data_IF_024768277704
#
_entry.id   IF_024768277704
#
_cell.length_a   1.000
_cell.length_b   1.000
_cell.length_c   1.000
_cell.angle_alpha   90.00
_cell.angle_beta   90.00
_cell.angle_gamma   90.00
#
_symmetry.space_group_name_H-M   'P 1'
#
loop_
_entity.id
_entity.type
_entity.pdbx_description
1 polymer ?
#
# COMPACT_ATOMS: atom_id res chain seq x y z
N UNK A 1 -24.67 -19.60 -12.61
CA UNK A 1 -23.47 -20.30 -13.02
C UNK A 1 -22.59 -18.82 -13.09
N UNK A 2 -22.50 -18.04 -11.85
CA UNK A 2 -21.77 -16.64 -12.06
C UNK A 2 -20.48 -16.99 -10.62
N UNK A 3 -20.22 -17.88 -10.35
CA UNK A 3 -19.30 -18.73 -9.81
C UNK A 3 -17.88 -18.99 -10.20
N UNK A 4 -17.82 -19.29 -11.08
CA UNK A 4 -16.56 -20.13 -11.91
C UNK A 4 -15.65 -19.02 -13.02
N UNK A 5 -16.31 -17.75 -13.41
CA UNK A 5 -15.36 -16.52 -13.71
C UNK A 5 -14.96 -15.98 -12.78
N UNK A 6 -15.28 -15.15 -11.72
CA UNK A 6 -14.48 -14.25 -10.50
C UNK A 6 -13.07 -15.34 -10.02
N UNK A 7 -13.37 -16.71 -10.16
CA UNK A 7 -11.84 -17.65 -9.49
C UNK A 7 -10.56 -17.09 -10.89
N UNK A 8 -10.81 -16.57 -11.75
CA UNK A 8 -9.71 -16.44 -13.11
C UNK A 8 -8.88 -14.87 -12.37
N UNK A 9 -8.72 -14.56 -11.14
CA UNK A 9 -8.59 -13.33 -10.85
C UNK A 9 -7.00 -13.26 -10.50
N UNK A 10 -6.27 -13.25 -11.72
CA UNK A 10 -4.90 -13.38 -12.14
C UNK A 10 -3.90 -13.31 -10.90
N UNK A 11 -2.80 -14.09 -10.61
CA UNK A 11 -1.37 -13.92 -9.89
C UNK A 11 -1.26 -13.05 -9.07
N UNK A 12 -1.94 -12.64 -8.16
CA UNK A 12 -2.12 -11.79 -7.10
C UNK A 12 -3.36 -10.31 -7.03
N UNK A 13 -4.26 -10.53 -7.86
CA UNK A 13 -5.11 -9.65 -8.17
C UNK A 13 -6.34 -10.31 -7.71
N UNK A 14 -7.25 -10.03 -6.58
CA UNK A 14 -8.67 -9.91 -6.10
C UNK A 14 -9.46 -8.66 -5.74
N UNK A 15 -10.31 -8.27 -6.58
CA UNK A 15 -10.90 -7.24 -5.99
C UNK A 15 -13.04 -7.75 -5.78
N UNK A 16 -12.85 -7.33 -4.86
CA UNK A 16 -14.03 -7.11 -4.71
C UNK A 16 -15.20 -6.50 -5.24
N UNK A 17 -16.78 -6.92 -5.75
CA UNK A 17 -17.63 -6.72 -6.94
C UNK A 17 -17.90 -5.20 -7.10
N UNK A 18 -17.84 -4.59 -5.73
CA UNK A 18 -18.16 -3.04 -5.96
C UNK A 18 -16.86 -1.85 -6.38
N UNK A 19 -16.00 -2.66 -6.53
CA UNK A 19 -14.75 -2.12 -7.15
C UNK A 19 -14.73 -2.19 -8.67
N UNK A 20 -15.05 -1.55 -9.43
CA UNK A 20 -14.78 -1.91 -10.97
C UNK A 20 -13.57 -2.18 -11.34
N UNK A 21 -13.05 -2.87 -11.73
CA UNK A 21 -11.66 -3.27 -12.04
C UNK A 21 -11.18 -4.37 -13.37
N UNK A 22 -11.99 -5.06 -13.84
CA UNK A 22 -11.76 -5.84 -14.77
C UNK A 22 -12.27 -5.53 -16.11
N UNK A 23 -13.32 -4.83 -16.19
CA UNK A 23 -13.42 -4.23 -17.58
C UNK A 23 -13.64 -2.78 -17.64
N UNK A 24 -12.31 -1.89 -17.37
CA UNK A 24 -12.23 -0.56 -17.36
C UNK A 24 -10.98 -0.66 -18.58
N UNK A 25 -10.98 0.38 -19.31
CA UNK A 25 -9.77 0.92 -19.99
C UNK A 25 -8.74 1.78 -19.22
N UNK A 26 -8.25 1.35 -19.02
CA UNK A 26 -6.71 1.89 -18.71
C UNK A 26 -6.95 2.98 -19.47
N UNK A 27 -6.74 4.44 -18.92
CA UNK A 27 -6.16 5.74 -19.49
C UNK A 27 -4.94 5.51 -20.03
N UNK A 28 -4.28 6.31 -21.46
CA UNK A 28 -2.80 6.02 -21.33
C UNK A 28 -2.25 7.28 -20.67
N UNK A 29 -2.58 8.30 -20.02
CA UNK A 29 -2.47 9.40 -19.24
C UNK A 29 -1.59 8.91 -17.87
N UNK A 30 -2.24 7.90 -17.16
CA UNK A 30 -1.73 6.93 -16.06
C UNK A 30 -0.94 6.30 -16.53
N UNK A 31 -0.94 5.43 -17.51
CA UNK A 31 0.13 4.63 -18.20
C UNK A 31 1.71 5.21 -18.22
N UNK A 32 1.79 6.49 -18.77
CA UNK A 32 3.00 7.09 -18.90
C UNK A 32 3.62 8.01 -18.28
N UNK A 33 3.16 7.75 -16.85
CA UNK A 33 3.62 8.22 -15.58
C UNK A 33 4.44 7.52 -15.22
N UNK A 34 6.18 8.09 -15.14
CA UNK A 34 7.12 7.88 -13.83
C UNK A 34 6.42 6.77 -12.44
N UNK A 35 6.85 5.74 -12.18
CA UNK A 35 6.37 5.06 -10.95
C UNK A 35 6.44 3.71 -10.71
N UNK A 36 7.06 3.36 -9.15
CA UNK A 36 7.05 2.04 -9.00
C UNK A 36 5.89 1.02 -8.34
N UNK A 37 4.72 1.38 -9.05
CA UNK A 37 3.45 0.90 -8.79
C UNK A 37 3.06 0.39 -10.28
N UNK A 38 2.20 -0.86 -9.96
CA UNK A 38 1.92 -1.74 -11.69
C UNK A 38 0.38 -1.07 -11.85
N UNK A 39 0.87 -1.56 -13.11
CA UNK A 39 -0.48 -0.72 -14.17
C UNK A 39 -1.74 -1.44 -13.66
N UNK A 40 -1.79 -2.48 -12.79
CA UNK A 40 -3.37 -2.59 -12.35
C UNK A 40 -3.44 -1.88 -10.77
N UNK A 41 -2.28 -1.51 -10.01
CA UNK A 41 -2.56 -0.32 -9.15
C UNK A 41 -3.03 0.43 -9.31
N UNK A 42 -2.31 1.37 -10.74
CA UNK A 42 -2.42 2.58 -11.22
C UNK A 42 -4.11 2.24 -11.99
N UNK A 43 -4.76 1.19 -12.01
CA UNK A 43 -6.02 0.84 -12.55
C UNK A 43 -6.94 0.85 -11.46
N UNK A 44 -6.56 0.26 -10.09
CA UNK A 44 -7.56 0.41 -8.91
C UNK A 44 -7.55 1.84 -8.54
N UNK A 45 -6.05 2.61 -8.54
CA UNK A 45 -6.48 3.88 -7.86
C UNK A 45 -7.34 4.78 -9.14
N UNK A 46 -7.14 4.66 -10.25
CA UNK A 46 -8.07 5.43 -11.11
C UNK A 46 -9.72 5.24 -11.04
N UNK A 47 -9.79 3.45 -11.10
CA UNK A 47 -10.98 3.27 -10.69
C UNK A 47 -12.07 3.83 -9.09
N UNK A 48 -11.10 3.50 -8.66
CA UNK A 48 -11.63 4.34 -6.71
C UNK A 48 -12.06 5.36 -7.49
N UNK A 49 -11.59 6.40 -7.94
CA UNK A 49 -12.17 7.99 -7.87
C UNK A 49 -12.87 8.32 -9.00
N UNK A 50 -12.41 7.33 -9.78
CA UNK A 50 -13.81 7.52 -10.94
C UNK A 50 -14.83 7.19 -10.47
N UNK A 51 -15.10 6.00 -10.14
CA UNK A 51 -16.37 5.73 -10.00
C UNK A 51 -16.95 5.13 -9.23
N UNK A 52 -16.13 5.28 -7.16
CA UNK A 52 -16.54 4.84 -6.38
C UNK A 52 -16.52 6.12 -5.53
N UNK A 53 -15.78 6.88 -5.80
CA UNK A 53 -15.26 8.80 -5.00
C UNK A 53 -16.88 9.40 -5.10
N UNK A 54 -17.57 9.69 -4.25
CA UNK A 54 -19.04 10.48 -3.59
C UNK A 54 -18.42 11.80 -3.85
N UNK A 55 -17.34 12.30 -3.50
CA UNK A 55 -16.86 13.75 -3.05
C UNK A 55 -17.23 14.10 -1.47
N UNK A 56 -17.42 12.94 -0.60
CA UNK A 56 -17.67 12.77 0.95
C UNK A 56 -16.38 13.47 2.14
N UNK A 57 -15.59 13.14 0.97
CA UNK A 57 -14.22 13.55 1.75
C UNK A 57 -13.25 13.99 1.09
N UNK A 58 -11.97 13.77 1.18
CA UNK A 58 -10.66 14.28 0.63
C UNK A 58 -10.03 13.12 0.17
N UNK A 59 -8.83 12.92 -1.07
CA UNK A 59 -8.36 11.78 -1.16
C UNK A 59 -6.69 11.75 -0.51
N UNK A 60 -6.43 11.20 0.29
CA UNK A 60 -4.99 11.25 0.59
C UNK A 60 -3.85 9.95 -0.59
N UNK A 61 -2.87 10.41 -0.45
CA UNK A 61 -1.86 9.70 -1.64
C UNK A 61 -0.81 9.85 -0.70
N UNK A 62 -0.17 9.19 -0.01
CA UNK A 62 1.02 9.01 0.90
C UNK A 62 2.37 8.39 0.51
N UNK A 63 3.35 8.87 -0.14
CA UNK A 63 4.34 8.08 -1.04
C UNK A 63 4.13 8.13 -2.42
N UNK A 64 3.77 9.12 -2.95
CA UNK A 64 3.81 9.37 -4.44
C UNK A 64 4.64 8.95 -5.85
N UNK A 65 6.22 9.07 -5.22
CA UNK A 65 7.05 9.07 -5.56
C UNK A 65 7.34 9.95 -6.65
N UNK A 66 7.50 9.78 -8.32
CA UNK A 66 7.36 10.38 -9.32
C UNK A 66 5.78 10.59 -10.29
N UNK A 67 5.07 10.47 -9.17
CA UNK A 67 3.33 10.54 -9.27
C UNK A 67 2.36 9.90 -10.05
N UNK A 68 2.95 8.57 -10.23
CA UNK A 68 1.56 7.12 -10.30
C UNK A 68 0.31 7.41 -10.08
N UNK A 69 0.40 7.05 -8.71
CA UNK A 69 -0.89 7.53 -7.48
C UNK A 69 -1.49 8.13 -8.20
N UNK A 70 -0.79 9.53 -7.54
CA UNK A 70 -1.80 10.58 -7.23
C UNK A 70 -1.94 11.24 -8.99
N UNK A 71 -1.26 10.98 -9.73
CA UNK A 71 -1.90 11.33 -11.40
C UNK A 71 -3.52 9.80 -11.68
N UNK A 72 -3.35 8.66 -10.93
CA UNK A 72 -4.08 7.67 -11.60
C UNK A 72 -5.37 8.39 -10.69
N UNK A 73 -5.15 8.45 -9.18
CA UNK A 73 -6.25 9.30 -8.52
C UNK A 73 -7.12 10.96 -9.32
N UNK A 74 -6.18 11.60 -9.43
CA UNK A 74 -6.49 12.72 -9.81
C UNK A 74 -7.45 12.65 -11.40
N UNK A 75 -6.67 11.92 -12.15
CA UNK A 75 -7.31 11.44 -13.64
C UNK A 75 -8.67 10.57 -13.50
N UNK A 76 -8.78 9.92 -11.94
CA UNK A 76 -10.12 9.32 -11.73
C UNK A 76 -11.17 10.30 -11.27
N UNK A 77 -10.57 11.23 -10.77
CA UNK A 77 -11.31 12.19 -10.19
C UNK A 77 -12.23 13.34 -11.16
N UNK A 78 -11.17 13.52 -12.09
CA UNK A 78 -12.01 14.27 -13.52
C UNK A 78 -13.15 13.67 -14.17
N UNK A 79 -12.50 12.23 -14.03
CA UNK A 79 -12.88 11.16 -15.38
C UNK A 79 -14.77 10.59 -14.35
N UNK A 80 -14.87 11.45 -13.17
CA UNK A 80 -16.07 10.52 -12.54
C UNK A 80 -17.09 11.57 -12.92
N UNK A 81 -18.35 11.01 -13.36
CA UNK A 81 -19.12 11.39 -13.68
C UNK A 81 -20.43 11.73 -12.86
N UNK A 82 -20.15 11.40 -11.55
CA UNK A 82 -21.28 11.83 -10.34
C UNK A 82 -20.54 13.29 -9.91
N UNK A 83 -19.17 13.59 -10.28
CA UNK A 83 -18.94 15.00 -9.90
C UNK A 83 -19.60 16.23 -10.77
N UNK A 84 -20.70 16.97 -9.90
CA UNK A 84 -21.34 17.60 -10.56
C UNK A 84 -20.07 18.80 -10.89
N UNK A 85 -20.29 19.25 -11.98
CA UNK A 85 -18.97 20.56 -12.82
C UNK A 85 -19.40 21.57 -12.07
N UNK A 86 -20.93 22.15 -11.90
CA UNK A 86 -21.25 23.23 -11.32
C UNK A 86 -20.88 23.79 -9.74
N UNK A 87 -20.99 22.54 -8.92
CA UNK A 87 -20.23 22.29 -7.59
C UNK A 87 -18.63 22.56 -7.49
N UNK A 88 -18.13 22.07 -8.98
CA UNK A 88 -16.45 23.07 -9.23
C UNK A 88 -16.26 24.18 -8.98
N UNK A 89 -17.50 25.66 -9.36
CA UNK A 89 -17.23 26.95 -9.52
C UNK A 89 -17.11 28.21 -8.39
N UNK A 90 -17.14 27.75 -7.42
CA UNK A 90 -17.90 28.68 -6.25
C UNK A 90 -17.20 28.71 -5.06
N UNK A 91 -16.90 27.31 -4.17
CA UNK A 91 -16.68 27.45 -2.49
C UNK A 91 -15.14 26.80 -2.00
N UNK A 92 -14.41 25.91 -2.96
CA UNK A 92 -13.42 25.71 -2.08
C UNK A 92 -12.30 25.72 -2.05
N UNK A 93 -11.45 26.78 -1.08
CA UNK A 93 -10.38 27.12 -0.67
C UNK A 93 -9.09 26.26 -0.79
N UNK A 94 -9.59 25.17 -0.03
CA UNK A 94 -8.82 23.95 -0.34
C UNK A 94 -8.92 22.79 -1.76
N UNK A 95 -7.94 22.07 -2.05
CA UNK A 95 -7.56 21.25 -2.92
C UNK A 95 -7.38 20.08 -2.20
N UNK A 96 -8.19 18.98 -3.06
CA UNK A 96 -9.34 17.88 -2.98
C UNK A 96 -8.19 16.58 -2.48
N UNK A 97 -7.14 16.83 -3.23
CA UNK A 97 -6.23 15.41 -3.12
C UNK A 97 -4.73 16.13 -2.26
N UNK A 98 -4.49 15.25 -1.18
CA UNK A 98 -3.35 16.29 -0.88
C UNK A 98 -2.01 14.39 -0.56
N UNK A 99 -1.21 15.06 -1.81
CA UNK A 99 -0.39 13.84 -1.75
C UNK A 99 0.98 14.47 -0.99
N UNK A 100 1.78 12.89 -0.73
CA UNK A 100 2.76 13.32 0.42
C UNK A 100 4.20 12.66 0.02
N UNK A 101 5.16 13.51 -0.19
CA UNK A 101 6.24 13.20 -0.70
C UNK A 101 7.77 13.58 0.27
N UNK A 102 8.61 12.93 0.50
CA UNK A 102 10.18 13.20 0.95
C UNK A 102 10.73 13.84 -0.44
N UNK A 103 10.94 13.33 -1.74
CA UNK A 103 11.47 13.92 -2.76
C UNK A 103 12.60 12.99 -3.09
N UNK A 104 13.09 12.51 -2.52
CA UNK A 104 14.34 11.72 -3.11
C UNK A 104 13.96 9.87 -2.19
N UNK A 105 14.87 9.38 -3.23
CA UNK A 105 14.61 7.76 -2.39
C UNK A 105 16.60 7.99 -2.01
N UNK A 106 16.59 7.52 -0.36
CA UNK A 106 18.34 8.02 0.17
C UNK A 106 18.67 6.91 -0.79
N UNK A 107 20.19 7.13 -0.81
CA UNK A 107 21.11 6.34 -1.31
C UNK A 107 21.66 5.16 -0.03
N UNK A 108 21.68 3.77 -0.88
CA UNK A 108 22.05 2.42 -0.49
C UNK A 108 23.58 3.25 1.37
N UNK A 109 23.19 2.88 2.39
CA UNK A 109 23.81 2.82 3.79
C UNK A 109 25.58 2.72 3.35
N UNK A 110 25.77 1.38 2.52
CA UNK A 110 27.19 0.82 2.53
C UNK A 110 27.56 1.79 1.01
N UNK A 111 27.03 3.69 0.51
CA UNK A 111 27.40 4.14 0.19
C UNK A 111 27.57 3.90 -1.82
N UNK A 112 27.64 2.79 -2.13
CA UNK A 112 26.78 2.14 -3.22
C UNK A 112 25.97 3.10 -4.53
N UNK A 113 26.36 3.31 -5.45
CA UNK A 113 25.33 3.68 -6.63
C UNK A 113 24.49 3.27 -6.79
N UNK A 114 23.34 3.74 -6.56
CA UNK A 114 22.01 2.67 -7.37
C UNK A 114 20.83 3.48 -8.16
N UNK A 115 20.50 2.88 -9.27
CA UNK A 115 19.92 3.19 -9.90
C UNK A 115 18.70 3.01 -10.44
N UNK A 116 17.29 3.29 -10.69
CA UNK A 116 16.32 3.09 -10.76
C UNK A 116 15.93 3.68 -12.55
N UNK A 117 15.12 2.57 -13.18
CA UNK A 117 15.45 2.74 -14.52
C UNK A 117 13.61 2.66 -15.15
N UNK A 118 13.15 3.87 -15.96
CA UNK A 118 11.69 3.12 -16.32
C UNK A 118 11.57 3.87 -17.69
N UNK A 119 11.67 3.11 -18.67
CA UNK A 119 11.98 3.55 -20.08
C UNK A 119 13.04 4.54 -20.39
N UNK A 120 12.87 5.58 -21.06
CA UNK A 120 14.16 5.97 -21.08
C UNK A 120 14.54 6.60 -19.90
N UNK A 121 14.24 6.77 -18.96
CA UNK A 121 14.61 7.75 -17.73
C UNK A 121 15.40 7.28 -16.90
N UNK A 122 16.71 7.31 -16.25
CA UNK A 122 17.43 7.09 -15.46
C UNK A 122 17.60 7.82 -14.28
N UNK A 123 17.01 7.36 -12.89
CA UNK A 123 16.90 8.00 -11.70
C UNK A 123 18.14 7.53 -10.98
N UNK A 124 18.80 7.91 -9.97
CA UNK A 124 20.05 8.12 -9.28
C UNK A 124 19.51 8.32 -7.94
N UNK A 125 19.39 7.36 -6.86
CA UNK A 125 19.01 7.37 -5.47
C UNK A 125 20.00 8.69 -4.75
N UNK A 126 19.57 9.08 -4.19
CA UNK A 126 19.90 10.31 -3.44
C UNK A 126 19.67 11.45 -4.23
N UNK A 127 19.16 11.67 -5.53
CA UNK A 127 18.89 12.82 -6.17
C UNK A 127 17.54 13.09 -5.91
N UNK A 128 17.09 14.55 -6.00
CA UNK A 128 15.68 14.88 -6.63
C UNK A 128 14.88 14.03 -7.60
N UNK A 129 13.72 14.25 -7.02
CA UNK A 129 13.05 13.44 -8.22
C UNK A 129 11.35 14.61 -8.34
N UNK A 130 11.92 15.36 -7.41
CA UNK A 130 10.94 16.45 -7.55
C UNK A 130 10.71 17.32 -8.84
N UNK A 131 11.29 17.21 -9.64
CA UNK A 131 10.74 18.17 -10.68
C UNK A 131 10.03 16.81 -11.74
N UNK A 132 10.15 15.83 -11.61
CA UNK A 132 9.70 15.00 -12.07
C UNK A 132 8.55 14.80 -12.08
N UNK A 133 8.51 14.91 -10.66
CA UNK A 133 6.98 14.61 -9.84
C UNK A 133 5.73 16.10 -10.13
N UNK A 134 6.72 16.98 -9.85
CA UNK A 134 5.88 18.65 -10.40
C UNK A 134 5.26 18.72 -11.51
N UNK A 135 5.96 18.16 -12.47
CA UNK A 135 5.57 17.92 -14.22
C UNK A 135 4.68 17.31 -14.14
N UNK A 136 4.49 15.83 -13.66
CA UNK A 136 3.74 14.60 -13.93
C UNK A 136 2.35 14.92 -13.30
N UNK A 137 2.56 15.96 -12.32
CA UNK A 137 1.07 16.37 -11.48
C UNK A 137 0.34 17.54 -11.93
N UNK A 138 1.19 18.52 -12.79
CA UNK A 138 0.76 19.88 -13.28
C UNK A 138 -0.35 20.14 -13.88
N UNK A 139 -0.82 18.93 -14.51
CA UNK A 139 -2.23 19.14 -15.44
C UNK A 139 -3.54 18.70 -14.06
N UNK A 140 -3.29 18.61 -13.38
CA UNK A 140 -3.62 18.83 -11.89
C UNK A 140 -3.80 19.16 -10.75
N UNK A 141 -2.86 20.42 -10.99
CA UNK A 141 -2.34 21.33 -10.09
C UNK A 141 -3.40 22.30 -9.38
N UNK A 142 -4.66 22.55 -9.74
CA UNK A 142 -6.01 22.83 -9.23
C UNK A 142 -6.28 21.92 -8.08
N UNK A 143 -6.13 20.81 -8.64
CA UNK A 143 -6.88 19.74 -7.37
C UNK A 143 -5.91 18.56 -6.30
N UNK A 144 -4.57 18.98 -6.87
CA UNK A 144 -3.32 18.52 -5.98
C UNK A 144 -2.76 19.14 -4.90
N UNK A 145 -3.00 19.16 -3.77
CA UNK A 145 -2.05 19.64 -2.43
C UNK A 145 -0.57 18.75 -2.92
N UNK A 146 0.44 19.52 -2.86
CA UNK A 146 1.95 18.39 -2.90
C UNK A 146 2.26 19.41 -1.73
N UNK A 147 2.37 17.77 -0.47
CA UNK A 147 3.17 18.57 0.49
C UNK A 147 4.60 17.81 0.72
N UNK A 148 5.80 18.12 0.53
CA UNK A 148 6.89 18.29 0.95
C UNK A 148 7.99 18.21 1.45
N UNK A 149 8.36 16.89 2.30
CA UNK A 149 9.04 16.67 3.77
C UNK A 149 8.91 15.43 4.49
N UNK A 150 9.44 15.78 5.73
CA UNK A 150 8.86 14.35 6.18
C UNK A 150 7.62 13.89 6.53
N UNK A 151 7.32 13.16 6.11
CA UNK A 151 5.58 12.42 6.29
C UNK A 151 5.39 12.33 8.13
N UNK A 152 6.67 11.89 9.26
CA UNK A 152 6.14 11.72 10.48
C UNK A 152 5.53 13.33 10.97
N UNK A 153 6.18 14.58 10.29
CA UNK A 153 5.95 15.84 10.83
C UNK A 153 4.36 16.66 10.60
N UNK A 154 3.80 15.86 9.65
CA UNK A 154 2.40 16.49 9.04
C UNK A 154 1.51 15.71 10.28
N UNK A 155 0.59 16.60 10.24
CA UNK A 155 -0.81 16.27 11.04
C UNK A 155 -1.96 16.61 10.07
N UNK A 156 -2.88 15.91 10.31
CA UNK A 156 -3.68 15.94 9.77
C UNK A 156 -5.37 16.64 9.92
N UNK A 157 -5.65 17.77 9.02
CA UNK A 157 -6.52 18.36 9.21
C UNK A 157 -7.79 18.51 9.96
N UNK A 158 -8.56 17.05 10.51
CA UNK A 158 -9.15 16.75 11.14
C UNK A 158 -10.46 16.70 10.02
N UNK A 159 -10.42 16.51 8.37
CA UNK A 159 -11.72 16.62 7.66
C UNK A 159 -11.68 14.72 7.51
N UNK A 160 -13.04 15.00 6.98
CA UNK A 160 -12.84 13.53 6.51
C UNK A 160 -12.43 12.72 5.33
N UNK A 161 -11.59 11.55 5.56
CA UNK A 161 -10.94 11.32 4.23
C UNK A 161 -11.42 9.83 3.74
N UNK A 162 -11.71 9.83 2.57
CA UNK A 162 -12.74 8.96 1.45
C UNK A 162 -11.74 8.00 0.80
N UNK A 163 -10.69 8.15 0.58
CA UNK A 163 -9.65 7.47 -0.43
C UNK A 163 -8.36 7.64 0.37
N UNK A 164 -7.54 6.96 1.30
CA UNK A 164 -6.55 6.86 1.20
C UNK A 164 -5.89 5.73 1.05
N UNK A 165 -4.50 6.10 0.22
CA UNK A 165 -3.69 5.62 -0.33
C UNK A 165 -2.47 5.45 0.50
N UNK A 166 -1.67 4.41 1.04
CA UNK A 166 -0.63 4.69 1.62
C UNK A 166 0.85 3.30 0.94
N UNK A 167 1.92 3.92 0.84
CA UNK A 167 3.12 3.61 -0.18
C UNK A 167 3.80 4.36 1.18
N UNK A 168 4.09 4.47 2.35
CA UNK A 168 5.08 5.29 2.98
C UNK A 168 5.39 4.16 4.11
N UNK A 169 4.85 3.40 4.60
CA UNK A 169 4.92 2.46 5.90
C UNK A 169 5.70 1.34 5.96
N UNK A 170 6.91 1.87 5.28
CA UNK A 170 8.45 0.87 5.20
C UNK A 170 9.31 1.76 6.66
N UNK A 171 8.42 2.30 7.51
CA UNK A 171 8.76 1.44 9.60
C UNK A 171 7.65 1.56 10.14
N UNK A 172 7.62 0.93 11.47
CA UNK A 172 7.15 1.19 12.32
C UNK A 172 6.44 3.00 12.81
N UNK A 173 7.26 3.67 12.81
CA UNK A 173 7.00 4.57 13.07
C UNK A 173 6.14 5.57 11.82
N UNK A 174 6.22 5.13 10.79
CA UNK A 174 5.32 5.69 9.62
C UNK A 174 4.23 4.93 9.84
N UNK A 175 4.34 3.75 9.92
CA UNK A 175 3.15 2.74 10.10
C UNK A 175 1.97 3.71 11.28
N UNK A 176 2.82 3.68 12.46
CA UNK A 176 2.29 4.05 13.60
C UNK A 176 1.24 5.37 13.66
N UNK A 177 1.97 6.61 12.24
CA UNK A 177 1.88 8.01 11.93
C UNK A 177 0.41 7.87 11.32
N UNK A 178 0.47 6.65 9.96
CA UNK A 178 -0.66 6.45 9.30
C UNK A 178 -1.52 6.54 10.16
N UNK A 179 -1.66 4.99 11.18
CA UNK A 179 -2.91 4.94 11.96
C UNK A 179 -3.40 6.44 12.91
N UNK A 180 -2.46 6.57 13.74
CA UNK A 180 -2.91 7.67 14.56
C UNK A 180 -3.90 8.83 13.62
N UNK A 181 -3.21 9.71 13.00
CA UNK A 181 -3.04 10.53 11.85
C UNK A 181 -4.51 10.38 10.75
N UNK A 182 -4.26 9.69 10.49
CA UNK A 182 -5.48 9.21 9.18
C UNK A 182 -6.79 8.31 9.58
N UNK A 183 -6.57 7.17 10.16
CA UNK A 183 -7.56 6.22 10.07
C UNK A 183 -8.14 6.95 10.87
N UNK A 184 -8.54 7.56 11.94
CA UNK A 184 -9.48 8.14 12.92
C UNK A 184 -10.34 8.98 11.88
N UNK A 185 -9.67 9.53 10.92
CA UNK A 185 -10.68 10.57 9.71
C UNK A 185 -11.21 9.39 8.72
N UNK A 186 -11.63 8.46 8.58
CA UNK A 186 -11.87 7.19 7.50
C UNK A 186 -13.08 7.11 8.04
N UNK A 187 -14.75 7.10 6.88
CA UNK A 187 -15.37 7.44 7.49
C UNK A 187 -16.54 5.95 7.00
N UNK A 188 -17.51 5.58 7.90
CA UNK A 188 -17.85 4.52 8.37
C UNK A 188 -18.91 4.53 6.68
N UNK A 189 -18.80 3.24 5.98
CA UNK A 189 -19.94 2.87 4.52
C UNK A 189 -18.38 3.55 3.46
N UNK A 190 -17.95 4.20 3.23
CA UNK A 190 -17.50 5.32 2.40
C UNK A 190 -16.20 5.21 2.10
N UNK A 191 -15.36 5.28 3.10
CA UNK A 191 -13.57 5.20 2.70
C UNK A 191 -13.11 3.79 2.44
N UNK A 192 -12.16 4.13 1.64
CA UNK A 192 -11.42 2.99 1.23
C UNK A 192 -9.59 3.12 1.84
N UNK A 193 -9.53 2.24 2.31
CA UNK A 193 -8.00 2.22 2.66
C UNK A 193 -7.14 1.43 1.80
N UNK A 194 -5.88 1.72 1.21
CA UNK A 194 -5.17 1.08 0.55
C UNK A 194 -3.68 1.03 0.81
N UNK A 195 -3.37 -0.21 1.53
CA UNK A 195 -2.13 -0.17 2.03
C UNK A 195 -1.26 -0.58 0.86
N UNK A 196 -0.46 -0.11 0.14
CA UNK A 196 0.75 -1.11 -0.57
C UNK A 196 1.90 -1.54 0.28
N UNK A 197 1.97 -2.53 -0.29
CA UNK A 197 3.16 -3.42 0.16
C UNK A 197 2.84 -4.47 1.53
N UNK A 198 1.10 -4.55 1.64
CA UNK A 198 1.12 -5.13 2.83
C UNK A 198 1.38 -6.40 2.24
N UNK A 199 1.65 -7.07 1.54
CA UNK A 199 2.11 -8.52 1.04
C UNK A 199 3.88 -8.52 1.04
N UNK A 200 4.55 -7.35 1.19
CA UNK A 200 5.67 -7.29 1.39
C UNK A 200 6.22 -8.22 2.65
N UNK A 201 7.44 -8.99 2.47
CA UNK A 201 7.45 -9.78 3.74
C UNK A 201 8.75 -9.11 4.91
N UNK A 202 8.81 -7.92 4.45
CA UNK A 202 9.89 -7.20 5.66
C UNK A 202 8.99 -6.38 6.45
N UNK A 203 7.74 -6.19 6.27
CA UNK A 203 6.89 -4.81 7.18
C UNK A 203 5.54 -5.70 7.87
N UNK A 204 5.87 -6.06 8.74
CA UNK A 204 5.15 -7.41 9.82
C UNK A 204 4.24 -6.28 10.20
N UNK A 205 4.70 -5.23 10.52
CA UNK A 205 3.89 -4.15 11.52
C UNK A 205 2.34 -3.47 10.95
N UNK A 206 2.13 -3.20 9.95
CA UNK A 206 1.21 -3.51 8.67
C UNK A 206 0.08 -4.78 8.80
N UNK A 207 0.25 -6.02 8.93
CA UNK A 207 -0.15 -6.67 9.25
C UNK A 207 -0.84 -6.96 10.62
N UNK A 208 -0.26 -6.28 11.26
CA UNK A 208 -0.71 -6.46 12.87
C UNK A 208 -1.45 -5.47 13.05
N UNK A 209 -1.15 -3.95 12.63
CA UNK A 209 -2.19 -2.88 12.16
C UNK A 209 -3.53 -3.45 11.99
N UNK A 210 -3.52 -3.97 10.38
CA UNK A 210 -4.69 -4.32 9.77
C UNK A 210 -5.49 -5.51 11.13
N UNK A 211 -5.02 -6.35 11.11
CA UNK A 211 -5.24 -7.87 12.07
C UNK A 211 -6.08 -7.27 13.64
N UNK A 212 -5.75 -6.09 14.08
CA UNK A 212 -5.51 -5.02 15.16
C UNK A 212 -7.14 -4.20 14.96
N UNK A 213 -7.07 -3.79 13.15
CA UNK A 213 -8.20 -3.42 13.07
C UNK A 213 -9.16 -3.74 12.42
N UNK A 214 -9.06 -5.03 12.41
CA UNK A 214 -10.50 -6.17 11.93
C UNK A 214 -11.72 -5.67 12.07
N UNK A 215 -12.28 -5.23 13.17
CA UNK A 215 -13.44 -4.79 13.58
C UNK A 215 -14.03 -3.54 13.05
N UNK A 216 -12.56 -2.48 12.17
CA UNK A 216 -13.08 -1.49 11.34
C UNK A 216 -13.11 -1.82 9.96
N UNK A 217 -12.69 -2.64 9.47
CA UNK A 217 -12.45 -2.54 8.36
C UNK A 217 -12.95 -3.82 7.28
N UNK A 218 -13.90 -3.73 6.37
CA UNK A 218 -14.03 -5.17 5.35
C UNK A 218 -12.72 -5.18 4.74
N UNK A 219 -12.07 -6.60 4.67
CA UNK A 219 -11.40 -6.88 3.50
C UNK A 219 -11.70 -6.57 2.27
N UNK A 220 -11.65 -6.07 0.93
CA UNK A 220 -12.05 -5.55 -0.11
C UNK A 220 -11.32 -6.12 -1.48
N UNK A 221 -9.66 -6.67 -1.13
CA UNK A 221 -8.82 -7.09 -1.92
C UNK A 221 -7.50 -6.98 -2.09
N UNK A 222 -7.06 -7.65 -2.64
CA UNK A 222 -5.50 -7.66 -3.39
C UNK A 222 -5.20 -7.17 -4.86
N UNK A 223 -4.62 -6.36 -4.67
CA UNK A 223 -3.96 -5.93 -6.06
C UNK A 223 -2.84 -5.98 -5.95
N UNK A 224 -1.53 -6.80 -6.41
CA UNK A 224 -0.42 -7.21 -6.50
C UNK A 224 0.03 -6.94 -4.59
N UNK A 225 0.85 -5.95 -4.75
CA UNK A 225 1.29 -6.03 -3.23
C UNK A 225 0.68 -5.18 -2.28
N UNK A 226 -0.47 -4.48 -2.59
CA UNK A 226 -1.57 -3.67 -2.24
C UNK A 226 -2.84 -4.44 -1.90
N UNK A 227 -2.65 -4.07 -0.19
CA UNK A 227 -4.11 -4.67 -0.14
C UNK A 227 -5.54 -3.38 0.16
N UNK A 228 -6.65 -3.72 0.00
CA UNK A 228 -7.69 -2.86 -0.28
C UNK A 228 -8.94 -3.18 0.91
N UNK A 229 -9.23 -2.32 1.77
CA UNK A 229 -9.97 -2.35 2.41
C UNK A 229 -11.01 -1.37 2.74
N UNK A 230 -12.19 -1.83 2.93
CA UNK A 230 -13.38 -0.24 3.23
C UNK A 230 -13.67 0.24 4.77
N UNK A 231 -13.61 1.26 5.11
CA UNK A 231 -13.90 1.34 6.71
C UNK A 231 -15.49 1.16 6.68
N UNK A 232 -15.48 0.07 7.93
CA UNK A 232 -16.57 -0.65 8.26
C UNK A 232 -17.80 0.39 9.15
N UNK A 233 -16.73 1.09 10.23
CA UNK A 233 -17.25 1.74 11.13
C UNK A 233 -15.96 2.44 11.35
N UNK A 234 -16.07 3.65 12.18
CA UNK A 234 -15.16 5.21 12.62
C UNK A 234 -14.45 4.02 13.71
N UNK A 235 -13.10 4.38 13.43
CA UNK A 235 -11.94 4.55 14.49
C UNK A 235 -11.72 4.70 15.41
N UNK A 236 -12.34 4.97 16.49
CA UNK A 236 -11.80 5.81 17.88
C UNK A 236 -10.44 6.22 18.18
N UNK A 237 -9.88 7.39 18.21
CA UNK A 237 -9.03 8.28 18.32
C UNK A 237 -7.33 7.05 19.04
N UNK A 238 -8.14 6.81 20.20
CA UNK A 238 -8.07 5.99 21.23
C UNK A 238 -7.29 4.69 20.74
N UNK A 239 -7.84 3.84 20.10
CA UNK A 239 -7.86 2.77 19.22
C UNK A 239 -6.46 2.86 18.14
N UNK A 240 -7.05 4.04 16.92
CA UNK A 240 -5.64 4.36 16.31
C UNK A 240 -4.21 4.85 17.11
N UNK A 241 -4.36 5.28 18.34
CA UNK A 241 -3.05 5.58 19.11
C UNK A 241 -2.04 4.36 19.49
N UNK A 242 -3.20 3.02 19.57
CA UNK A 242 -2.48 2.06 20.21
C UNK A 242 -1.27 1.35 18.84
N UNK A 243 -0.15 1.00 19.29
CA UNK A 243 0.67 0.46 18.30
C UNK A 243 0.84 -0.92 19.09
N UNK A 244 -0.22 -2.05 18.46
CA UNK A 244 -0.16 -3.24 18.49
C UNK A 244 1.55 -4.19 18.55
N UNK A 245 2.21 -3.66 17.47
CA UNK A 245 3.49 -4.19 17.34
C UNK A 245 4.64 -3.81 18.32
N UNK A 246 4.34 -2.28 19.10
CA UNK A 246 5.49 -2.18 19.75
C UNK A 246 4.88 -2.82 21.21
N UNK A 247 3.20 -2.57 21.35
CA UNK A 247 2.59 -3.22 23.04
C UNK A 247 2.33 -4.56 23.33
N UNK A 248 1.85 -5.26 22.43
CA UNK A 248 1.75 -6.77 22.15
C UNK A 248 2.64 -7.66 22.37
N UNK A 249 2.41 -9.03 22.95
CA UNK A 249 3.09 -9.95 22.99
C UNK A 249 3.30 -10.44 21.70
N UNK A 250 4.40 -11.11 21.46
CA UNK A 250 4.61 -12.03 20.45
C UNK A 250 2.96 -12.80 19.95
N UNK A 251 2.87 -13.32 20.74
CA UNK A 251 1.70 -14.13 20.40
C UNK A 251 0.70 -13.48 19.83
N UNK A 252 -0.07 -12.62 20.50
CA UNK A 252 -0.63 -11.41 20.64
C UNK A 252 -0.62 -10.84 18.92
N UNK A 253 0.48 -10.67 19.01
CA UNK A 253 0.88 -10.03 17.39
C UNK A 253 0.80 -11.24 15.93
N UNK A 254 1.21 -12.37 16.26
CA UNK A 254 0.92 -13.57 16.10
C UNK A 254 0.05 -14.09 15.31
N UNK A 255 -1.12 -13.68 16.14
CA UNK A 255 -2.47 -14.15 16.06
C UNK A 255 -3.18 -13.01 15.17
N UNK A 256 -2.70 -11.66 15.49
CA UNK A 256 -3.11 -10.48 14.53
C UNK A 256 -2.62 -10.35 13.06
N UNK A 257 -1.20 -10.48 13.21
CA UNK A 257 -0.79 -10.87 11.53
C UNK A 257 -1.13 -11.70 10.76
N UNK A 258 -1.83 -13.28 11.51
CA UNK A 258 -2.29 -14.18 10.82
C UNK A 258 -3.61 -14.16 10.14
N UNK A 259 -4.53 -13.04 10.66
CA UNK A 259 -6.13 -12.51 10.48
C UNK A 259 -6.21 -11.83 9.00
N UNK A 260 -5.07 -12.35 8.08
CA UNK A 260 -5.03 -11.63 6.47
C UNK A 260 -6.43 -12.73 5.28
N UNK A 261 -7.31 -12.28 4.64
CA UNK A 261 -7.88 -13.12 4.11
C UNK A 261 -6.82 -14.10 3.45
N UNK A 262 -6.46 -15.50 3.76
CA UNK A 262 -5.59 -16.45 2.71
C UNK A 262 -6.14 -17.17 1.87
N UNK A 263 -7.45 -17.03 2.13
CA UNK A 263 -8.06 -17.87 1.28
C UNK A 263 -8.12 -16.98 -0.55
N UNK A 264 -7.82 -16.44 -0.87
CA UNK A 264 -8.00 -15.73 -1.81
C UNK A 264 -6.43 -15.26 -2.47
N UNK A 265 -5.07 -15.43 -1.35
CA UNK A 265 -4.05 -15.53 -1.88
C UNK A 265 -3.19 -16.54 -2.65
N UNK A 266 -2.59 -16.67 -3.66
CA UNK A 266 -1.68 -17.08 -4.47
C UNK A 266 -0.69 -17.84 -3.16
N UNK A 267 -0.52 -18.75 -3.54
CA UNK A 267 1.03 -19.60 -2.62
C UNK A 267 2.31 -18.29 -2.64
N UNK A 268 2.58 -17.89 -3.86
CA UNK A 268 3.86 -16.79 -3.58
C UNK A 268 3.26 -15.94 -2.62
N UNK A 269 1.77 -15.34 -2.64
CA UNK A 269 1.51 -14.23 -1.68
C UNK A 269 1.21 -15.00 -0.12
N UNK A 270 1.09 -16.03 0.03
CA UNK A 270 1.15 -16.24 1.10
C UNK A 270 2.65 -17.16 1.55
N UNK A 271 3.56 -17.48 0.65
CA UNK A 271 4.91 -17.68 1.08
C UNK A 271 5.56 -16.27 1.80
N UNK A 272 5.21 -15.09 1.25
CA UNK A 272 5.85 -13.78 1.49
C UNK A 272 5.27 -13.46 3.12
N UNK A 273 3.59 -13.77 3.29
CA UNK A 273 2.87 -13.45 4.68
C UNK A 273 3.91 -14.60 5.60
N UNK A 274 4.07 -15.35 5.49
CA UNK A 274 5.19 -16.73 5.99
C UNK A 274 6.39 -16.20 6.37
N UNK A 275 7.16 -15.51 5.11
CA UNK A 275 8.50 -15.14 5.08
C UNK A 275 8.40 -13.51 6.29
N UNK A 276 7.23 -12.96 6.46
CA UNK A 276 6.96 -11.83 7.47
C UNK A 276 6.53 -12.30 8.71
N UNK A 277 5.72 -13.49 9.01
CA UNK A 277 5.50 -13.88 10.00
C UNK A 277 6.84 -14.37 10.52
N UNK A 278 8.52 -14.74 10.17
CA UNK A 278 9.43 -15.04 10.42
C UNK A 278 10.28 -13.88 10.93
N UNK A 279 10.38 -12.68 10.36
CA UNK A 279 10.56 -11.12 10.88
C UNK A 279 10.10 -10.71 11.77
N UNK A 280 8.61 -11.03 12.10
CA UNK A 280 7.64 -10.76 13.31
C UNK A 280 8.24 -11.26 14.58
N UNK A 281 8.88 -12.61 14.22
CA UNK A 281 8.97 -13.54 15.21
C UNK A 281 10.59 -13.11 16.01
N UNK A 282 11.29 -12.91 14.92
CA UNK A 282 12.66 -12.19 14.93
C UNK A 282 13.17 -10.67 15.84
N UNK A 283 12.30 -10.04 15.42
CA UNK A 283 12.35 -8.66 15.72
C UNK A 283 11.26 -8.75 17.12
N UNK A 284 10.93 -9.70 17.79
CA UNK A 284 9.88 -9.55 18.96
C UNK A 284 11.96 -10.64 19.67
N UNK A 285 12.78 -10.65 19.10
CA UNK A 285 13.88 -11.53 20.09
C UNK A 285 13.68 -13.06 20.31
N UNK A 286 12.27 -13.33 19.42
CA UNK A 286 12.51 -14.78 18.97
C UNK A 286 13.34 -15.44 18.40
N UNK A 287 14.83 -14.93 17.70
CA UNK A 287 15.55 -15.47 16.49
C UNK A 287 15.68 -17.02 16.49
N UNK A 288 16.09 -17.82 17.62
CA UNK A 288 15.84 -19.45 17.12
C UNK A 288 14.39 -19.73 16.40
N UNK A 289 13.60 -19.24 17.44
CA UNK A 289 12.53 -19.89 16.74
C UNK A 289 11.77 -19.65 15.17
N UNK A 290 12.43 -18.07 15.09
CA UNK A 290 11.94 -17.49 13.63
C UNK A 290 12.93 -18.46 12.73
N UNK A 291 14.13 -18.61 13.00
CA UNK A 291 14.48 -19.75 11.87
C UNK A 291 14.17 -20.91 12.29
N UNK A 292 13.64 -21.73 13.34
CA UNK A 292 13.26 -23.01 13.40
C UNK A 292 11.74 -22.98 12.30
N UNK A 293 10.66 -22.01 12.74
CA UNK A 293 9.69 -21.54 12.11
C UNK A 293 9.92 -21.95 9.86
N UNK A 294 11.36 -21.28 9.76
CA UNK A 294 11.39 -21.00 8.29
C UNK A 294 12.02 -22.46 7.96
N UNK A 295 12.15 -23.26 8.85
CA UNK A 295 12.55 -24.47 8.16
C UNK A 295 10.96 -25.08 7.61
N UNK A 296 10.49 -25.19 8.38
CA UNK A 296 8.79 -25.08 8.00
C UNK A 296 8.31 -24.29 6.75
N UNK A 297 8.61 -23.74 6.51
CA UNK A 297 8.58 -22.56 5.13
C UNK A 297 8.95 -23.12 4.09
N UNK A 298 10.24 -23.27 4.36
CA UNK A 298 10.88 -24.10 3.64
C UNK A 298 10.60 -25.29 2.43
N UNK A 299 10.10 -26.17 3.48
CA UNK A 299 9.67 -27.15 3.28
C UNK A 299 7.64 -27.18 2.82
N UNK A 300 7.17 -26.04 3.26
CA UNK A 300 6.25 -26.20 2.88
C UNK A 300 5.62 -25.29 0.92
N UNK A 301 6.77 -24.49 1.10
CA UNK A 301 6.40 -23.79 -0.54
C UNK A 301 7.91 -24.27 -1.28
N UNK A 302 8.29 -25.12 -0.99
CA UNK A 302 9.69 -25.83 -1.64
C UNK A 302 9.22 -26.07 -3.56
N UNK A 303 7.76 -26.49 -3.51
CA UNK A 303 7.15 -26.42 -5.05
C UNK A 303 6.96 -24.99 -5.64
N UNK A 304 7.20 -24.08 -5.16
CA UNK A 304 6.92 -22.46 -5.63
C UNK A 304 8.86 -21.94 -5.87
N UNK A 305 9.40 -22.19 -4.92
CA UNK A 305 11.04 -21.67 -4.54
C UNK A 305 11.76 -21.71 -6.19
N UNK A 306 11.46 -23.05 -6.88
CA UNK A 306 12.15 -23.12 -7.56
C UNK A 306 11.56 -22.74 -9.04
N UNK A 307 10.61 -22.68 -9.16
CA UNK A 307 10.05 -22.38 -10.11
C UNK A 307 10.31 -20.55 -10.63
N UNK A 308 10.73 -21.13 -11.90
CA UNK A 308 11.57 -19.71 -12.25
C UNK A 308 10.29 -18.73 -13.29
N UNK A 309 9.00 -19.01 -13.13
CA UNK A 309 7.84 -18.67 -13.30
C UNK A 309 7.60 -16.49 -12.78
N UNK A 310 8.35 -16.60 -11.91
CA UNK A 310 7.73 -15.23 -11.16
C UNK A 310 8.56 -14.23 -11.98
N UNK A 311 7.68 -13.20 -12.26
CA UNK A 311 7.88 -11.89 -12.65
C UNK A 311 9.16 -10.66 -11.91
N UNK A 312 8.92 -11.47 -10.74
CA UNK A 312 9.64 -10.62 -9.52
C UNK A 312 10.40 -11.65 -8.70
N UNK A 313 11.95 -10.68 -8.68
CA UNK A 313 12.88 -11.94 -7.84
C UNK A 313 12.82 -12.99 -7.23
N UNK A 314 13.06 -14.21 -7.86
CA UNK A 314 12.68 -15.52 -7.45
C UNK A 314 12.60 -15.70 -5.88
N UNK A 315 11.54 -16.85 -5.74
CA UNK A 315 11.09 -16.41 -4.34
C UNK A 315 12.05 -17.45 -3.37
N UNK A 316 13.06 -18.31 -3.81
CA UNK A 316 14.16 -18.88 -3.83
C UNK A 316 14.88 -18.11 -2.96
N UNK A 317 15.26 -16.49 -4.04
CA UNK A 317 16.20 -14.96 -3.34
C UNK A 317 15.80 -14.77 -2.27
N UNK A 318 14.10 -14.59 -2.18
CA UNK A 318 13.69 -13.82 -0.75
C UNK A 318 13.63 -15.04 0.41
N UNK A 319 13.78 -15.67 0.67
CA UNK A 319 13.94 -17.11 1.27
C UNK A 319 15.20 -17.06 2.05
N UNK A 320 16.06 -17.35 1.00
CA UNK A 320 17.50 -16.66 1.20
C UNK A 320 18.02 -15.80 1.94
N UNK A 321 17.47 -14.71 1.50
CA UNK A 321 17.71 -13.22 1.82
C UNK A 321 16.87 -13.10 3.27
N UNK A 322 15.98 -13.59 3.44
CA UNK A 322 14.82 -13.45 4.94
C UNK A 322 16.28 -14.56 5.87
N UNK A 323 16.36 -15.21 5.54
CA UNK A 323 17.26 -16.22 6.44
C UNK A 323 18.66 -15.56 6.77
N UNK A 324 19.57 -15.18 5.83
CA UNK A 324 20.31 -14.30 5.96
C UNK A 324 20.40 -13.16 7.30
N UNK A 325 19.32 -12.56 6.96
CA UNK A 325 19.21 -11.32 7.62
C UNK A 325 18.76 -11.20 8.96
N UNK A 326 18.17 -12.45 9.16
CA UNK A 326 17.45 -13.18 10.48
C UNK A 326 18.79 -13.37 11.39
N UNK A 327 19.69 -14.17 10.81
CA UNK A 327 20.93 -14.77 11.23
C UNK A 327 21.96 -13.47 11.56
N UNK A 328 21.85 -12.80 10.73
CA UNK A 328 23.22 -11.52 10.83
C UNK A 328 22.44 -10.67 11.90
N UNK A 329 20.61 -10.62 12.16
CA UNK A 329 19.99 -9.91 13.35
C UNK A 329 19.74 -8.35 12.86
N UNK A 330 20.12 -8.19 11.25
CA UNK A 330 19.27 -7.11 10.64
C UNK A 330 18.17 -7.29 10.29
N UNK A 331 16.88 -6.70 10.68
CA UNK A 331 15.80 -7.11 10.72
C UNK A 331 15.09 -5.00 10.37
#
# INVERSE_FOLDING_TARGET
MLSFEFERLSNGCYVHPEISFLDTHTPQAILEIPGMISVAERKLLFNLSSSNYQQAGFIVDAGSFMGASVVSLAHGYRSNLKIDSDSQSNTREKKLISSFELGFLPKPANGTDRFWKCGSLVYQFGNSFLPILKKSISPYSDLVELNIGDFNQYSWSDHPIEICFVDVCKTRQLNMHVSTQFMPHLMEGKSFFINQDFFFDRLPWIKITMGYLNEYFDWYGQVFSSSVYKCKKPIPKYIADYDPFTHATLDECLKLHDMYPSKHLSDSYKFRMSLSRSYLIAMKGKKVDALDYLKSVEKDYEYIMDDNKSIDRNDRFRFNRTLRQIKAGIY
#
